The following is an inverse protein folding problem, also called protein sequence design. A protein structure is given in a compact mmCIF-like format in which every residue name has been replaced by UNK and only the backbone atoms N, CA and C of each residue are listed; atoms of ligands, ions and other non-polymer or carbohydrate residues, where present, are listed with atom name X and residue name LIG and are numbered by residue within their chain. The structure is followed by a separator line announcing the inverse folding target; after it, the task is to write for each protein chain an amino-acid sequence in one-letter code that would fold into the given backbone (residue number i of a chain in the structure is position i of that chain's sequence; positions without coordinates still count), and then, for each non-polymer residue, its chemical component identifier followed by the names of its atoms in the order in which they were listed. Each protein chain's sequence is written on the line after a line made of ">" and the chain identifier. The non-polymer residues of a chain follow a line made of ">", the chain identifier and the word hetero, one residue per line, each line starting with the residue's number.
data_IF_229038343484
#
_entry.id   IF_229038343484
#
_cell.length_a   1.000
_cell.length_b   1.000
_cell.length_c   1.000
_cell.angle_alpha   90.00
_cell.angle_beta   90.00
_cell.angle_gamma   90.00
#
_symmetry.space_group_name_H-M   'P 1'
#
loop_
_entity.id
_entity.type
_entity.pdbx_description
1 polymer ?
#
# COMPACT_ATOMS: atom_id res chain seq x y z
N UNK A 1 -17.40 10.32 1.35
CA UNK A 1 -16.55 9.56 0.79
C UNK A 1 -16.34 8.40 1.24
N UNK A 2 -16.13 7.22 0.63
CA UNK A 2 -16.17 5.84 0.87
C UNK A 2 -14.87 5.40 0.20
N UNK A 3 -13.91 5.28 0.82
CA UNK A 3 -12.62 4.82 0.44
C UNK A 3 -12.50 3.46 0.29
N UNK A 4 -13.27 2.38 1.20
CA UNK A 4 -12.83 1.28 1.26
C UNK A 4 -14.19 0.60 0.55
N UNK A 5 -14.67 0.23 -0.38
CA UNK A 5 -15.14 -1.36 -1.34
C UNK A 5 -15.39 -2.68 -0.53
N UNK A 6 -16.00 -3.35 -1.18
CA UNK A 6 -15.91 -5.06 -1.05
C UNK A 6 -14.73 -5.65 -1.27
N UNK A 7 -13.50 -4.81 -1.62
CA UNK A 7 -12.41 -5.52 -2.32
C UNK A 7 -10.99 -4.48 -1.85
N UNK A 8 -11.17 -3.19 -1.10
CA UNK A 8 -10.60 -2.94 -0.73
C UNK A 8 -10.90 -1.84 -1.72
N UNK A 9 -9.62 -0.71 -1.92
CA UNK A 9 -9.30 1.02 -2.63
C UNK A 9 -9.26 0.44 -3.64
N UNK A 10 -9.92 0.91 -4.47
CA UNK A 10 -10.34 1.06 -5.72
C UNK A 10 -10.10 2.25 -7.09
N UNK A 11 -9.57 1.92 -7.74
CA UNK A 11 -9.39 3.56 -9.07
C UNK A 11 -8.51 3.39 -9.30
N UNK A 12 -8.15 4.63 -10.51
CA UNK A 12 -6.97 4.86 -11.43
C UNK A 12 -6.04 5.17 -10.14
N UNK A 13 -4.67 4.99 -10.97
CA UNK A 13 -3.58 6.20 -9.94
C UNK A 13 -2.95 7.43 -10.20
N UNK A 14 -3.72 7.81 -11.38
CA UNK A 14 -3.94 9.15 -11.88
C UNK A 14 -4.59 10.06 -10.32
N UNK A 15 -5.82 9.86 -9.95
CA UNK A 15 -6.97 10.58 -9.36
C UNK A 15 -7.39 9.94 -8.11
N UNK A 16 -7.02 8.55 -8.18
CA UNK A 16 -8.00 7.82 -6.58
C UNK A 16 -6.90 6.65 -6.57
N UNK A 17 -5.89 6.00 -7.06
CA UNK A 17 -4.74 4.95 -5.85
C UNK A 17 -3.77 5.53 -6.03
N UNK A 18 -3.38 6.57 -6.08
CA UNK A 18 -2.38 7.44 -6.15
C UNK A 18 -1.03 6.79 -4.82
N UNK A 19 0.08 7.17 -5.53
CA UNK A 19 0.71 6.78 -4.36
C UNK A 19 1.56 7.35 -3.35
N UNK A 20 0.71 8.70 -3.08
CA UNK A 20 0.23 9.42 -1.74
C UNK A 20 -0.86 8.78 -1.04
N UNK A 21 -1.58 8.12 -1.64
CA UNK A 21 -2.46 7.56 -0.84
C UNK A 21 -2.28 6.42 -0.14
N UNK A 22 -1.46 5.70 -0.87
CA UNK A 22 -0.55 4.14 -0.55
C UNK A 22 0.19 4.74 0.45
N UNK A 23 0.95 5.92 0.53
CA UNK A 23 1.81 6.06 1.45
C UNK A 23 1.15 6.25 3.12
N UNK A 24 0.46 7.28 3.08
CA UNK A 24 -1.00 7.23 4.23
C UNK A 24 -1.53 6.23 4.42
N UNK A 25 -2.03 5.19 3.92
CA UNK A 25 -2.50 4.42 4.05
C UNK A 25 -1.35 3.35 5.01
N UNK A 26 -1.02 3.07 4.13
CA UNK A 26 0.68 2.45 4.90
C UNK A 26 1.63 2.90 6.57
N UNK A 27 0.92 4.68 6.36
CA UNK A 27 1.10 5.02 7.75
C UNK A 27 0.26 5.01 8.92
N UNK A 28 -1.30 4.74 8.22
CA UNK A 28 -2.27 4.68 9.10
C UNK A 28 -2.11 2.94 9.81
N UNK A 29 -2.04 2.15 8.93
CA UNK A 29 -1.75 0.84 8.82
C UNK A 29 -0.61 0.77 9.88
N UNK A 30 0.42 1.00 9.78
CA UNK A 30 1.71 1.04 10.81
C UNK A 30 1.81 1.13 12.06
N UNK A 31 0.94 1.78 12.32
CA UNK A 31 0.61 2.61 13.84
C UNK A 31 -0.05 1.25 14.96
N UNK A 32 -0.58 0.34 13.55
CA UNK A 32 -1.60 -0.44 14.68
C UNK A 32 -0.81 -1.60 14.31
N UNK A 33 0.49 -2.15 14.00
CA UNK A 33 1.02 -3.19 13.44
C UNK A 33 2.72 -3.55 13.44
N UNK A 34 3.21 -4.20 13.93
CA UNK A 34 4.34 -4.48 14.04
C UNK A 34 5.36 -4.86 12.88
N UNK A 35 4.90 -5.86 12.02
CA UNK A 35 5.24 -6.48 10.51
C UNK A 35 4.28 -6.75 9.94
N UNK A 36 4.46 -6.13 7.99
CA UNK A 36 3.33 -6.55 7.17
C UNK A 36 4.09 -7.51 6.20
N UNK A 37 3.28 -8.31 5.89
CA UNK A 37 3.60 -8.24 4.51
C UNK A 37 3.41 -7.88 3.01
N UNK A 38 4.04 -7.69 2.30
CA UNK A 38 3.44 -6.73 1.44
C UNK A 38 4.19 -7.49 -0.09
N UNK A 39 2.66 -7.42 -0.99
CA UNK A 39 3.09 -8.28 -2.33
C UNK A 39 2.12 -7.39 -3.13
N UNK A 40 2.43 -7.34 -4.27
CA UNK A 40 1.76 -6.33 -5.69
C UNK A 40 1.49 -7.29 -6.85
N UNK A 41 0.66 -6.97 -8.05
CA UNK A 41 0.46 -8.13 -9.04
C UNK A 41 1.01 -7.17 -10.04
N UNK A 42 0.70 -8.00 -11.39
CA UNK A 42 1.11 -8.23 -12.75
C UNK A 42 1.07 -6.05 -13.15
N UNK A 43 0.33 -5.43 -12.65
CA UNK A 43 0.23 -3.89 -13.55
C UNK A 43 1.57 -2.83 -13.24
N UNK A 44 1.59 -2.57 -14.36
CA UNK A 44 2.86 -1.63 -14.43
C UNK A 44 2.81 -0.37 -13.27
N UNK A 45 1.47 -0.11 -12.97
CA UNK A 45 1.75 0.53 -11.20
C UNK A 45 1.69 0.13 -10.10
N UNK A 46 1.96 -1.52 -9.83
CA UNK A 46 1.86 -1.80 -8.61
C UNK A 46 3.21 -1.63 -8.04
N UNK A 47 4.40 -1.36 -8.58
CA UNK A 47 5.72 -1.49 -7.92
C UNK A 47 5.90 -0.20 -7.43
N UNK A 48 5.75 0.42 -7.80
CA UNK A 48 5.72 2.36 -7.62
C UNK A 48 4.55 2.07 -6.13
N UNK A 49 3.24 1.77 -6.05
CA UNK A 49 2.51 1.99 -5.07
C UNK A 49 2.87 0.85 -4.18
N UNK A 50 3.74 -0.41 -4.20
CA UNK A 50 4.26 -1.01 -3.33
C UNK A 50 5.16 -0.08 -2.83
N UNK A 51 6.09 0.70 -3.27
CA UNK A 51 6.92 1.00 -2.56
C UNK A 51 6.64 2.54 -1.84
N UNK A 52 5.66 3.01 -2.18
CA UNK A 52 5.16 4.14 -1.41
C UNK A 52 4.19 3.76 -0.23
N UNK A 53 3.34 2.10 -0.51
CA UNK A 53 2.99 1.49 1.00
C UNK A 53 3.88 1.12 1.88
N UNK A 54 5.02 0.73 1.58
CA UNK A 54 6.53 0.05 2.27
C UNK A 54 6.80 1.16 3.20
N UNK A 55 7.45 2.12 2.51
CA UNK A 55 7.61 3.44 2.91
C UNK A 55 6.79 4.75 4.25
N UNK A 56 5.56 4.05 4.03
CA UNK A 56 4.30 4.35 5.02
C UNK A 56 4.37 3.38 5.84
N UNK A 57 4.36 1.88 5.91
CA UNK A 57 4.30 1.46 7.04
C UNK A 57 5.49 1.32 8.04
N UNK A 58 6.79 1.46 7.10
CA UNK A 58 8.27 1.60 7.55
C UNK A 58 7.77 3.16 8.34
N UNK A 59 7.92 3.78 8.01
CA UNK A 59 7.51 5.69 8.86
C UNK A 59 7.03 5.14 10.01
N UNK A 60 5.86 4.59 10.01
CA UNK A 60 5.33 4.25 10.83
C UNK A 60 6.22 3.14 12.35
N UNK A 61 7.17 2.50 12.09
CA UNK A 61 8.41 1.98 12.86
C UNK A 61 7.96 0.37 12.43
N UNK A 62 6.67 0.22 11.42
CA UNK A 62 6.64 -1.28 10.74
C UNK A 62 7.71 -2.03 10.17
N UNK A 63 8.07 -3.38 10.66
CA UNK A 63 8.53 -4.23 9.99
C UNK A 63 8.05 -4.64 8.52
N UNK A 64 8.74 -4.40 7.46
CA UNK A 64 7.98 -4.87 6.09
C UNK A 64 8.68 -6.15 5.40
N UNK A 65 8.36 -7.13 4.89
CA UNK A 65 8.48 -8.23 4.38
C UNK A 65 8.15 -7.96 3.11
N UNK A 66 8.83 -8.00 1.71
CA UNK A 66 8.28 -7.62 0.60
C UNK A 66 8.62 -9.26 -0.12
N UNK A 67 7.16 -9.69 -0.62
CA UNK A 67 7.31 -10.89 -1.50
C UNK A 67 7.35 -10.62 -2.76
N UNK A 68 7.31 -9.10 -3.40
CA UNK A 68 7.54 -9.10 -5.03
C UNK A 68 5.90 -9.19 -5.27
N UNK A 69 6.10 -9.69 -6.97
CA UNK A 69 4.76 -10.01 -7.82
C UNK A 69 4.40 -10.94 -7.03
N UNK A 70 3.14 -11.33 -7.24
CA UNK A 70 2.88 -12.59 -6.90
C UNK A 70 1.05 -13.05 -7.31
N UNK A 71 0.60 -13.85 -7.54
CA UNK A 71 -0.73 -13.77 -8.17
C UNK A 71 -1.65 -12.71 -7.70
#
# INVERSE_FOLDING_TARGET
>A
MELFGTAGIRGDVVSKVTPDLALRVGQATGQDGETFVLGYDGRVTSPALADAMAAGLQSAGARVVRIGRVP
#
